data_IF_251745722769
#
_entry.id   IF_251745722769
#
_cell.length_a   1.000
_cell.length_b   1.000
_cell.length_c   1.000
_cell.angle_alpha   90.00
_cell.angle_beta   90.00
_cell.angle_gamma   90.00
#
_symmetry.space_group_name_H-M   'P 1'
#
loop_
_entity.id
_entity.type
_entity.pdbx_description
1 polymer ?
#
# COMPACT_ATOMS: atom_id res chain seq x y z
N UNK A 1 -31.54 -15.05 7.46
CA UNK A 1 -29.61 -15.37 7.63
C UNK A 1 -28.97 -14.94 5.91
N UNK A 2 -28.96 -14.06 5.54
CA UNK A 2 -28.15 -13.79 4.27
C UNK A 2 -26.99 -14.24 3.78
N UNK A 3 -26.36 -14.76 3.38
CA UNK A 3 -25.26 -15.89 3.43
C UNK A 3 -23.82 -14.86 2.53
N UNK A 4 -23.14 -14.31 3.65
CA UNK A 4 -22.14 -13.23 3.08
C UNK A 4 -21.15 -13.69 1.71
N UNK A 5 -21.26 -12.87 1.18
CA UNK A 5 -20.85 -13.16 -0.47
C UNK A 5 -19.82 -13.83 -0.67
N UNK A 6 -18.62 -13.61 0.22
CA UNK A 6 -17.31 -14.61 0.47
C UNK A 6 -17.59 -15.81 0.94
N UNK A 7 -18.16 -16.24 1.75
CA UNK A 7 -18.27 -17.20 3.12
C UNK A 7 -19.32 -18.40 2.62
N UNK A 8 -18.84 -19.16 1.62
CA UNK A 8 -19.55 -19.97 1.10
C UNK A 8 -20.38 -21.20 2.02
N UNK A 9 -19.27 -21.48 2.71
CA UNK A 9 -18.97 -22.89 3.19
C UNK A 9 -18.82 -22.46 5.38
N UNK A 10 -19.17 -23.24 6.01
CA UNK A 10 -19.05 -23.02 7.41
C UNK A 10 -17.14 -23.33 7.58
N UNK A 11 -16.51 -24.07 6.74
CA UNK A 11 -15.39 -24.19 6.93
C UNK A 11 -14.98 -22.70 6.19
N UNK A 12 -15.02 -22.16 5.78
CA UNK A 12 -14.66 -20.44 4.92
C UNK A 12 -14.77 -19.83 6.30
N UNK A 13 -16.03 -19.61 7.44
CA UNK A 13 -16.28 -19.09 8.48
C UNK A 13 -15.16 -19.30 9.42
N UNK A 14 -14.85 -20.73 9.54
CA UNK A 14 -14.06 -21.58 10.54
C UNK A 14 -12.46 -20.46 10.57
N UNK A 15 -12.23 -20.69 9.47
CA UNK A 15 -10.48 -20.00 8.91
C UNK A 15 -10.73 -18.90 8.90
N UNK A 16 -11.66 -18.06 8.32
CA UNK A 16 -12.01 -16.36 8.83
C UNK A 16 -11.93 -16.22 10.17
N UNK A 17 -12.56 -16.50 11.51
CA UNK A 17 -12.64 -16.56 12.25
C UNK A 17 -11.10 -16.77 12.91
N UNK A 18 -10.02 -17.66 12.58
CA UNK A 18 -9.43 -18.34 13.17
C UNK A 18 -8.52 -17.29 13.04
N UNK A 19 -8.33 -16.88 11.34
CA UNK A 19 -7.44 -15.75 10.39
C UNK A 19 -7.51 -14.58 11.44
N UNK A 20 -8.88 -13.92 11.84
CA UNK A 20 -9.28 -12.95 12.73
C UNK A 20 -8.76 -13.26 14.39
N UNK A 21 -8.75 -14.12 14.89
CA UNK A 21 -8.36 -14.35 16.05
C UNK A 21 -7.06 -14.59 16.13
N UNK A 22 -6.15 -14.85 15.21
CA UNK A 22 -4.40 -14.98 15.37
C UNK A 22 -4.32 -13.28 14.87
N UNK A 23 -5.11 -12.35 14.60
CA UNK A 23 -4.49 -11.31 13.77
C UNK A 23 -4.87 -9.99 15.37
N UNK A 24 -6.34 -10.44 16.12
CA UNK A 24 -5.77 -9.58 17.12
C UNK A 24 -4.53 -10.14 18.15
N UNK A 25 -4.55 -11.47 18.26
CA UNK A 25 -3.67 -12.13 18.90
C UNK A 25 -2.09 -11.59 18.79
N UNK A 26 -2.05 -10.89 17.36
CA UNK A 26 -0.68 -10.21 17.03
C UNK A 26 -0.72 -9.01 17.31
N UNK A 27 -1.96 -8.13 17.33
CA UNK A 27 -1.99 -7.07 17.57
C UNK A 27 -2.03 -6.77 18.93
N UNK A 28 -1.89 -7.22 19.91
CA UNK A 28 -2.06 -7.28 21.21
C UNK A 28 -0.55 -7.80 21.74
N UNK A 29 0.11 -8.66 20.62
CA UNK A 29 1.38 -8.77 21.05
C UNK A 29 2.17 -7.39 20.88
N UNK A 30 1.41 -6.77 19.66
CA UNK A 30 2.36 -5.67 19.08
C UNK A 30 2.33 -3.92 20.06
N UNK A 31 0.98 -4.48 20.37
CA UNK A 31 0.64 -3.49 21.52
C UNK A 31 1.57 -3.66 23.13
N UNK A 32 1.82 -4.55 23.54
CA UNK A 32 2.72 -5.14 24.84
C UNK A 32 4.01 -5.15 24.38
N UNK A 33 4.47 -5.06 22.90
CA UNK A 33 5.92 -4.54 23.10
C UNK A 33 6.19 -2.83 23.54
N UNK A 34 7.65 -2.72 23.94
CA UNK A 34 8.38 -1.61 24.55
C UNK A 34 7.80 -0.53 22.86
N UNK A 35 7.23 0.54 23.68
CA UNK A 35 7.01 1.98 22.32
C UNK A 35 8.13 1.97 21.46
N UNK A 36 9.26 2.09 21.80
CA UNK A 36 10.34 1.93 20.85
C UNK A 36 10.81 1.28 20.11
N UNK A 37 10.75 -0.19 20.85
CA UNK A 37 10.70 -1.32 19.57
C UNK A 37 9.36 -1.43 18.88
N UNK A 38 8.42 -0.79 19.12
CA UNK A 38 7.46 -0.59 18.21
C UNK A 38 7.86 0.26 16.92
N UNK A 39 8.15 1.50 17.17
CA UNK A 39 8.65 2.86 16.38
C UNK A 39 10.01 2.05 15.81
N UNK A 40 10.86 1.19 16.18
CA UNK A 40 11.59 0.62 15.29
C UNK A 40 11.57 -0.36 13.93
N UNK A 41 10.35 -1.45 14.84
CA UNK A 41 9.84 -2.41 14.35
C UNK A 41 8.90 -1.67 12.67
N UNK A 42 8.37 -0.93 13.03
CA UNK A 42 7.33 0.27 11.84
C UNK A 42 8.48 1.27 11.16
N UNK A 43 9.52 0.96 11.36
CA UNK A 43 10.34 2.37 11.12
C UNK A 43 10.76 0.89 9.56
N UNK A 44 11.44 -0.49 10.09
CA UNK A 44 11.94 -1.34 9.21
C UNK A 44 10.57 -2.07 8.13
N UNK A 45 9.69 -2.15 8.43
CA UNK A 45 8.51 -2.50 7.77
C UNK A 45 8.31 -1.23 6.93
N UNK A 46 8.05 0.15 7.15
CA UNK A 46 7.84 0.62 6.03
C UNK A 46 9.37 0.82 5.11
N UNK A 47 10.37 1.07 5.96
CA UNK A 47 11.77 1.07 4.59
C UNK A 47 11.75 -0.64 3.96
N UNK A 48 11.19 -1.52 3.99
CA UNK A 48 10.86 -3.07 3.73
C UNK A 48 9.69 -2.56 2.72
N UNK A 49 8.81 -2.27 2.81
CA UNK A 49 7.97 -1.93 1.75
C UNK A 49 8.18 -0.83 0.85
N UNK A 50 8.92 0.60 0.80
CA UNK A 50 9.70 0.51 0.23
C UNK A 50 10.37 0.17 -1.17
N UNK A 51 11.08 -0.62 -0.23
CA UNK A 51 11.83 -1.39 -1.47
C UNK A 51 11.74 -2.36 -2.11
N UNK A 52 10.42 -3.37 -1.62
CA UNK A 52 9.41 -3.34 -2.80
C UNK A 52 9.00 -2.72 -3.67
N UNK A 53 8.64 -1.78 -3.57
CA UNK A 53 7.72 -0.85 -4.27
C UNK A 53 8.83 -0.64 -5.18
N UNK A 54 9.96 -0.07 -5.08
CA UNK A 54 11.02 0.42 -5.74
C UNK A 54 11.42 -0.65 -6.75
N UNK A 55 11.41 -2.08 -6.02
CA UNK A 55 11.55 -2.96 -7.28
C UNK A 55 10.50 -3.21 -8.02
N UNK A 56 9.56 -3.42 -7.56
CA UNK A 56 8.12 -3.34 -8.59
C UNK A 56 8.13 -2.30 -10.08
N UNK A 57 8.31 -1.05 -9.05
CA UNK A 57 8.30 0.16 -10.59
C UNK A 57 9.93 -0.11 -11.41
N UNK A 58 10.57 -0.57 -10.76
CA UNK A 58 11.98 -0.62 -12.14
C UNK A 58 11.65 -1.65 -12.76
N UNK A 59 11.20 -2.56 -12.14
CA UNK A 59 10.55 -4.01 -12.72
C UNK A 59 9.83 -3.94 -13.91
N UNK A 60 8.73 -3.19 -13.80
CA UNK A 60 7.62 -2.66 -14.42
C UNK A 60 8.37 -1.57 -16.25
N UNK A 61 9.47 -0.80 -15.47
CA UNK A 61 9.97 0.07 -16.04
C UNK A 61 10.96 -1.02 -17.24
N UNK A 62 11.46 -2.04 -16.78
CA UNK A 62 12.19 -2.76 -18.14
C UNK A 62 11.71 -3.64 -18.33
N UNK A 63 10.14 -4.37 -18.04
CA UNK A 63 9.38 -5.03 -19.25
C UNK A 63 8.60 -4.19 -19.79
N UNK A 64 7.96 -3.28 -19.86
CA UNK A 64 6.77 -2.80 -20.21
C UNK A 64 7.64 -1.19 -21.12
N UNK A 65 9.14 -0.54 -20.75
CA UNK A 65 9.68 0.24 -21.11
C UNK A 65 10.52 -0.04 -22.31
N UNK A 66 11.53 -0.59 -21.90
CA UNK A 66 12.58 -1.06 -22.29
C UNK A 66 12.34 -2.72 -23.21
N UNK A 67 11.58 -3.31 -22.51
CA UNK A 67 11.30 -4.96 -23.46
C UNK A 67 12.17 -4.88 -23.83
N UNK A 68 11.73 -4.65 -25.11
CA UNK A 68 13.07 -5.13 -26.68
C UNK A 68 13.77 -5.17 -27.24
N UNK A 69 13.91 -3.21 -26.60
CA UNK A 69 15.17 -2.27 -26.91
C UNK A 69 16.24 -2.93 -25.71
N UNK A 70 16.39 -4.07 -24.73
CA UNK A 70 16.88 -3.77 -24.11
C UNK A 70 16.75 -5.36 -23.31
N UNK A 71 16.85 -6.10 -24.06
CA UNK A 71 16.21 -7.72 -23.46
C UNK A 71 17.00 -8.28 -22.11
N UNK A 72 18.46 -7.71 -21.89
CA UNK A 72 18.81 -8.14 -20.88
C UNK A 72 18.54 -7.26 -19.11
N UNK A 73 17.69 -6.15 -19.46
CA UNK A 73 16.98 -5.01 -18.47
C UNK A 73 16.57 -5.30 -17.45
N UNK A 74 15.11 -6.33 -17.97
CA UNK A 74 14.36 -6.93 -16.67
C UNK A 74 14.72 -8.20 -16.47
N UNK A 75 15.80 -9.29 -16.71
CA UNK A 75 16.54 -10.51 -16.18
C UNK A 75 17.88 -9.72 -15.32
N UNK A 76 18.31 -8.21 -15.29
CA UNK A 76 19.28 -7.90 -14.25
C UNK A 76 18.48 -7.59 -13.34
N UNK A 77 17.06 -7.01 -13.35
CA UNK A 77 16.28 -6.17 -12.04
C UNK A 77 15.88 -7.16 -11.56
N UNK A 78 15.23 -8.91 -12.35
CA UNK A 78 15.59 -9.65 -11.47
C UNK A 78 16.19 -10.61 -10.56
N UNK A 79 17.36 -10.73 -10.92
CA UNK A 79 18.45 -11.10 -10.55
C UNK A 79 18.68 -10.55 -9.07
N UNK A 80 18.52 -8.95 -9.13
CA UNK A 80 19.22 -7.92 -8.46
C UNK A 80 17.73 -8.12 -6.91
N UNK A 81 16.54 -8.31 -7.47
CA UNK A 81 15.67 -8.13 -6.36
C UNK A 81 15.31 -7.17 -5.36
N UNK A 82 14.54 -6.97 -4.45
CA UNK A 82 14.25 -6.77 -3.47
C UNK A 82 15.57 -6.18 -2.65
N UNK A 83 16.58 -6.99 -2.56
CA UNK A 83 18.11 -7.10 -1.53
C UNK A 83 18.60 -5.97 -2.60
N UNK A 84 19.01 -6.23 -3.90
CA UNK A 84 19.53 -5.02 -4.79
C UNK A 84 19.10 -3.70 -4.80
N UNK A 85 17.71 -3.29 -3.75
CA UNK A 85 17.78 -1.82 -3.70
C UNK A 85 18.26 -0.83 -3.15
N UNK A 86 18.34 0.40 -3.01
CA UNK A 86 18.55 0.95 -2.62
C UNK A 86 17.89 0.99 -0.95
N UNK A 87 18.58 1.48 0.21
CA UNK A 87 17.84 1.96 1.25
C UNK A 87 17.50 3.59 0.90
N UNK A 88 16.42 3.74 1.73
CA UNK A 88 16.16 5.40 1.56
C UNK A 88 15.84 5.60 3.27
N UNK A 89 16.89 6.66 3.32
CA UNK A 89 16.42 7.66 4.68
C UNK A 89 15.35 8.42 4.73
N UNK A 90 14.13 8.20 5.25
CA UNK A 90 13.54 9.51 5.20
C UNK A 90 14.60 10.46 6.60
N UNK A 91 14.34 11.80 6.25
CA UNK A 91 14.69 12.76 6.91
C UNK A 91 13.85 13.58 8.14
N UNK A 92 12.16 12.79 7.11
CA UNK A 92 11.61 13.30 7.60
C UNK A 92 10.76 13.17 9.17
N UNK A 93 11.70 12.98 10.18
CA UNK A 93 11.10 13.11 11.48
C UNK A 93 11.44 14.57 12.51
N UNK A 94 11.64 15.64 11.30
CA UNK A 94 12.17 16.79 12.14
C UNK A 94 11.37 18.14 11.26
N UNK A 95 10.46 18.10 10.64
CA UNK A 95 9.55 19.26 10.27
C UNK A 95 8.80 19.11 9.18
N UNK A 96 7.95 20.36 9.11
CA UNK A 96 6.86 20.54 8.01
C UNK A 96 7.05 20.77 6.74
N UNK A 97 8.26 20.29 6.44
CA UNK A 97 8.95 19.97 5.27
C UNK A 97 8.34 19.13 3.79
N UNK A 98 8.35 18.89 2.46
CA UNK A 98 8.31 18.11 2.08
C UNK A 98 9.37 16.92 2.20
N UNK A 99 8.77 15.29 2.02
CA UNK A 99 9.21 14.34 1.62
C UNK A 99 10.48 14.11 1.11
N UNK A 100 11.76 14.30 1.90
CA UNK A 100 13.18 13.99 0.98
C UNK A 100 14.15 12.95 1.07
N UNK A 101 14.51 12.19 0.50
CA UNK A 101 14.81 11.09 1.16
C UNK A 101 16.47 10.66 0.65
N UNK A 102 17.21 10.19 1.36
CA UNK A 102 18.81 10.24 0.85
C UNK A 102 18.65 8.64 0.42
N UNK A 103 19.23 8.40 -0.33
CA UNK A 103 19.52 7.58 -1.17
C UNK A 103 21.11 6.69 -0.51
N UNK A 104 21.09 5.33 0.06
CA UNK A 104 22.12 5.22 0.78
C UNK A 104 23.48 4.69 -0.23
N UNK A 105 24.65 4.95 -0.08
CA UNK A 105 25.46 4.31 -0.77
C UNK A 105 25.67 2.84 -0.63
N UNK A 106 25.24 1.70 -1.56
CA UNK A 106 25.52 0.79 -1.82
C UNK A 106 27.07 0.06 -1.94
N UNK A 107 27.59 0.31 -0.97
CA UNK A 107 29.54 0.25 -1.39
C UNK A 107 29.75 -1.06 -2.26
N UNK A 108 29.13 -1.83 -2.56
CA UNK A 108 29.22 -3.31 -3.10
C UNK A 108 29.03 -2.72 -4.78
N UNK A 109 27.74 -1.81 -4.58
CA UNK A 109 27.49 -1.40 -6.42
C UNK A 109 28.57 -0.62 -7.04
N UNK A 110 28.69 -1.19 -8.25
CA UNK A 110 29.63 -0.03 -9.53
C UNK A 110 28.77 1.18 -9.84
N UNK A 111 29.52 1.79 -10.58
CA UNK A 111 28.76 3.08 -10.49
C UNK A 111 28.06 2.96 -11.69
N UNK A 112 28.26 2.59 -13.17
CA UNK A 112 27.30 2.08 -14.21
C UNK A 112 26.08 1.72 -13.48
N UNK A 113 26.27 0.57 -12.79
CA UNK A 113 24.99 -0.10 -12.08
C UNK A 113 24.53 0.73 -11.28
N UNK A 114 24.53 1.82 -10.61
CA UNK A 114 24.14 2.60 -9.29
C UNK A 114 23.60 3.74 -10.75
N UNK A 115 24.11 4.38 -12.26
CA UNK A 115 23.51 5.28 -12.73
C UNK A 115 22.07 4.59 -13.70
N UNK A 116 22.98 3.43 -14.23
CA UNK A 116 21.57 2.33 -14.82
C UNK A 116 20.29 2.47 -14.07
N UNK A 117 20.62 2.05 -12.59
CA UNK A 117 19.54 1.84 -12.05
C UNK A 117 18.58 3.54 -11.50
N UNK A 118 19.35 4.38 -11.77
CA UNK A 118 19.03 6.05 -11.62
C UNK A 118 17.80 5.99 -12.57
N UNK A 119 18.47 5.81 -13.92
CA UNK A 119 17.87 5.96 -15.16
C UNK A 119 16.36 5.42 -15.37
N UNK A 120 16.50 4.11 -14.98
CA UNK A 120 15.21 3.23 -14.53
C UNK A 120 14.06 4.53 -13.96
N UNK A 121 14.58 4.59 -12.57
CA UNK A 121 13.69 5.75 -11.42
C UNK A 121 13.22 7.31 -12.61
N UNK A 122 14.22 7.77 -13.08
CA UNK A 122 13.59 8.88 -14.32
C UNK A 122 12.05 8.08 -15.36
N UNK A 123 13.07 6.98 -15.90
CA UNK A 123 11.47 6.30 -16.72
C UNK A 123 10.45 6.35 -16.15
N UNK A 124 10.42 5.48 -14.82
CA UNK A 124 9.15 5.47 -14.01
C UNK A 124 8.19 6.75 -13.91
N UNK A 125 9.21 8.28 -13.79
CA UNK A 125 8.38 9.80 -13.67
C UNK A 125 7.69 9.88 -15.35
N UNK A 126 9.30 9.51 -16.13
CA UNK A 126 8.47 9.46 -17.42
C UNK A 126 6.89 9.01 -17.83
N UNK A 127 6.94 7.43 -17.89
CA UNK A 127 5.73 6.90 -18.02
C UNK A 127 4.29 7.80 -16.86
N UNK A 128 4.40 8.46 -15.66
CA UNK A 128 3.75 8.59 -15.17
C UNK A 128 3.10 10.06 -15.81
N UNK A 129 3.88 10.75 -16.35
CA UNK A 129 3.84 11.97 -17.20
C UNK A 129 2.72 11.39 -18.31
N UNK A 130 3.47 10.56 -18.89
CA UNK A 130 2.81 10.37 -20.66
C UNK A 130 1.28 9.29 -20.40
N UNK A 131 1.31 8.38 -19.12
CA UNK A 131 -0.05 7.77 -19.26
C UNK A 131 -1.16 8.78 -18.52
N UNK A 132 -1.06 9.94 -18.35
CA UNK A 132 -1.96 10.81 -17.21
C UNK A 132 -1.75 12.27 -18.38
N UNK A 133 -1.28 13.22 -18.53
CA UNK A 133 -1.50 14.31 -18.84
C UNK A 133 -1.30 15.15 -17.74
N UNK A 134 -1.14 14.85 -16.46
CA UNK A 134 -1.75 15.39 -15.33
C UNK A 134 -1.13 14.27 -14.19
N UNK A 135 -1.01 14.68 -12.77
CA UNK A 135 -0.61 13.74 -11.89
C UNK A 135 -1.56 12.78 -11.60
N UNK A 136 -1.05 11.04 -11.99
CA UNK A 136 -1.83 10.25 -11.95
C UNK A 136 -2.27 10.14 -10.32
N UNK A 137 -3.56 9.89 -9.93
CA UNK A 137 -4.00 9.70 -8.52
C UNK A 137 -3.02 8.73 -7.95
N UNK A 138 -2.54 8.99 -6.84
CA UNK A 138 -1.48 8.13 -6.41
C UNK A 138 -0.69 8.69 -5.69
N UNK A 139 0.18 8.02 -4.63
CA UNK A 139 2.00 8.77 -4.16
C UNK A 139 2.81 9.34 -5.27
N UNK A 140 3.31 10.50 -5.74
CA UNK A 140 4.25 10.90 -6.49
C UNK A 140 5.25 9.64 -6.52
N UNK A 141 6.38 9.60 -7.13
CA UNK A 141 8.04 9.30 -6.67
C UNK A 141 8.35 10.55 -5.74
N UNK A 142 9.13 10.00 -4.87
CA UNK A 142 9.50 11.14 -3.65
C UNK A 142 11.01 11.83 -4.20
N UNK A 143 11.26 13.27 -3.87
CA UNK A 143 12.11 13.56 -3.96
C UNK A 143 13.40 13.13 -3.25
N UNK A 144 14.46 12.07 -4.34
CA UNK A 144 15.68 11.85 -3.84
C UNK A 144 16.95 12.66 -3.92
N UNK A 145 18.10 12.13 -3.00
CA UNK A 145 18.82 12.73 -3.38
C UNK A 145 20.24 11.61 -2.54
N UNK A 146 21.56 11.99 -3.44
CA UNK A 146 22.42 11.02 -2.79
C UNK A 146 22.83 11.33 -1.46
N UNK A 147 22.76 10.31 -0.41
CA UNK A 147 23.26 10.46 1.25
C UNK A 147 24.59 10.40 0.96
N UNK A 148 25.34 10.85 1.40
CA UNK A 148 26.63 10.38 2.13
C UNK A 148 27.39 8.82 2.86
N UNK A 149 25.69 8.62 3.65
CA UNK A 149 25.92 7.31 4.31
C UNK A 149 25.78 6.07 3.75
N UNK A 150 26.71 4.95 4.13
CA UNK A 150 26.59 4.00 3.51
C UNK A 150 26.05 2.64 4.01
N UNK A 151 25.59 2.21 2.96
CA UNK A 151 24.44 0.77 3.63
C UNK A 151 25.33 -0.61 4.07
N UNK A 152 25.20 -1.36 5.22
CA UNK A 152 25.69 -2.03 5.60
C UNK A 152 25.18 -3.63 4.92
N UNK A 153 24.55 -3.54 3.64
CA UNK A 153 24.19 -4.35 2.94
C UNK A 153 25.77 -5.54 2.04
N UNK A 154 25.14 -6.51 2.31
CA UNK A 154 25.51 -7.19 1.79
C UNK A 154 25.63 -7.36 -0.03
N UNK A 155 26.65 -7.83 -0.64
CA UNK A 155 26.52 -7.94 -2.21
C UNK A 155 25.10 -9.25 -2.72
N UNK A 156 24.86 -9.10 -3.56
CA UNK A 156 23.75 -9.80 -3.92
C UNK A 156 24.57 -11.07 -4.76
N UNK A 157 24.02 -12.20 -4.78
CA UNK A 157 24.68 -13.15 -5.37
C UNK A 157 24.27 -13.43 -7.06
N UNK A 158 25.18 -13.70 -8.08
CA UNK A 158 24.64 -14.27 -9.19
C UNK A 158 24.54 -13.14 -9.94
N UNK A 159 25.42 -11.72 -9.67
CA UNK A 159 24.99 -10.80 -10.67
C UNK A 159 26.50 -11.03 -10.96
N UNK A 160 26.42 -10.24 -12.88
CA UNK A 160 27.40 -9.72 -14.00
C UNK A 160 28.25 -9.10 -12.54
N UNK A 161 29.99 -9.58 -13.27
CA UNK A 161 31.00 -9.49 -12.43
C UNK A 161 30.82 -7.69 -12.21
N UNK A 162 30.78 -6.80 -13.94
CA UNK A 162 30.95 -5.46 -13.58
C UNK A 162 29.59 -4.58 -12.80
N UNK A 163 28.84 -5.55 -11.93
CA UNK A 163 27.91 -4.83 -11.14
C UNK A 163 28.06 -4.45 -10.13
N UNK A 164 29.43 -5.43 -9.65
CA UNK A 164 30.52 -5.27 -8.40
C UNK A 164 31.80 -4.01 -8.86
N UNK A 165 31.63 -3.48 -7.55
CA UNK A 165 32.28 -2.03 -7.60
C UNK A 165 33.82 -2.59 -7.58
N UNK A 166 34.81 -1.84 -8.40
CA UNK A 166 36.15 -2.35 -8.16
C UNK A 166 37.17 -2.21 -7.19
N UNK A 167 36.50 -0.83 -6.59
CA UNK A 167 37.21 -0.79 -5.22
C UNK A 167 36.70 -1.63 -3.66
N UNK A 168 35.84 -2.85 -3.99
CA UNK A 168 35.80 -4.17 -3.08
C UNK A 168 36.60 -4.87 -2.94
N UNK A 169 37.60 -4.54 -1.62
CA UNK A 169 38.81 -5.98 -1.39
C UNK A 169 37.36 -6.83 -1.05
N UNK A 170 36.96 -7.93 -2.16
CA UNK A 170 37.17 -9.37 -1.68
C UNK A 170 38.63 -9.85 -1.90
N UNK A 171 38.73 -10.97 -1.14
CA UNK A 171 39.66 -11.80 -1.16
C UNK A 171 39.24 -13.17 -2.46
N UNK A 172 39.52 -14.23 -3.04
CA UNK A 172 38.92 -15.04 -3.78
C UNK A 172 38.44 -15.84 -3.12
N UNK A 173 38.07 -16.33 -2.18
CA UNK A 173 36.99 -16.91 -1.64
C UNK A 173 35.86 -16.10 -1.58
N UNK A 174 35.95 -14.82 -0.95
CA UNK A 174 34.34 -13.91 -0.94
C UNK A 174 33.73 -14.20 -2.91
N UNK A 175 35.09 -13.87 -3.04
CA UNK A 175 34.65 -14.00 -5.25
C UNK A 175 33.88 -14.94 -5.48
N UNK A 176 34.46 -16.26 -5.09
CA UNK A 176 33.93 -17.42 -5.39
C UNK A 176 32.47 -17.77 -4.93
N UNK A 177 32.40 -17.36 -3.21
CA UNK A 177 31.17 -17.57 -2.91
C UNK A 177 30.13 -16.26 -3.37
N UNK A 178 30.50 -15.16 -4.19
CA UNK A 178 29.19 -14.46 -4.72
C UNK A 178 28.77 -15.46 -6.11
N UNK A 179 28.86 -16.05 -6.46
CA UNK A 179 28.99 -16.76 -7.73
C UNK A 179 28.60 -15.91 -9.16
N UNK A 180 29.60 -15.13 -9.29
CA UNK A 180 28.85 -13.76 -9.87
C UNK A 180 29.17 -14.52 -11.59
N UNK A 181 28.48 -13.98 -12.17
CA UNK A 181 28.42 -14.33 -13.75
C UNK A 181 29.93 -13.53 -14.46
N UNK A 182 31.37 -14.08 -15.16
CA UNK A 182 31.87 -13.75 -15.63
C UNK A 182 31.64 -13.15 -16.94
N UNK A 183 30.41 -13.02 -17.98
CA UNK A 183 30.15 -12.61 -18.52
C UNK A 183 29.43 -10.94 -18.32
N UNK A 184 30.05 -9.77 -18.60
CA UNK A 184 29.67 -8.71 -18.44
C UNK A 184 28.54 -8.39 -19.08
N UNK A 185 27.63 -7.78 -19.06
CA UNK A 185 26.31 -6.95 -19.55
C UNK A 185 26.36 -5.43 -19.99
N UNK A 186 25.86 -4.72 -20.63
CA UNK A 186 25.82 -3.55 -20.97
C UNK A 186 25.14 -2.97 -19.66
N UNK A 187 25.89 -1.80 -18.64
CA UNK A 187 25.14 -1.02 -17.87
C UNK A 187 25.35 0.67 -18.54
N UNK A 188 24.50 0.72 -19.46
CA UNK A 188 24.59 1.92 -20.13
C UNK A 188 23.50 1.76 -21.23
N UNK A 189 22.00 2.29 -20.68
CA UNK A 189 21.08 2.03 -21.85
C UNK A 189 21.22 3.00 -23.13
N UNK A 190 20.50 2.67 -24.10
CA UNK A 190 20.28 3.35 -25.26
C UNK A 190 20.51 4.91 -25.22
N UNK A 191 21.12 5.43 -26.00
CA UNK A 191 21.27 7.20 -26.38
C UNK A 191 19.68 7.89 -25.74
N UNK A 192 18.85 7.70 -26.72
CA UNK A 192 17.61 7.61 -26.64
C UNK A 192 16.89 7.82 -24.98
N UNK A 193 16.92 6.46 -24.70
CA UNK A 193 16.93 6.05 -23.54
C UNK A 193 17.14 6.93 -22.26
N UNK A 194 18.59 6.87 -22.41
CA UNK A 194 19.49 8.07 -21.98
C UNK A 194 18.97 9.67 -21.93
N UNK A 195 18.88 9.89 -23.26
CA UNK A 195 18.40 11.30 -23.35
C UNK A 195 16.88 11.60 -22.68
N UNK A 196 16.17 10.50 -22.39
CA UNK A 196 14.26 10.58 -22.02
C UNK A 196 14.58 10.85 -20.00
N UNK A 197 15.62 9.59 -19.43
CA UNK A 197 15.71 9.70 -18.83
C UNK A 197 16.42 10.69 -17.92
N UNK A 198 16.90 11.61 -18.62
CA UNK A 198 17.48 12.89 -18.41
C UNK A 198 16.60 14.51 -18.06
N UNK A 199 15.26 13.90 -19.48
CA UNK A 199 14.42 15.16 -18.44
C UNK A 199 13.69 14.97 -18.11
N UNK A 200 13.77 13.61 -17.44
CA UNK A 200 13.08 13.48 -16.21
C UNK A 200 13.62 13.19 -14.50
N UNK A 201 14.85 13.84 -14.35
CA UNK A 201 15.76 13.55 -13.32
C UNK A 201 14.55 13.61 -12.02
N UNK A 202 15.27 13.02 -11.55
CA UNK A 202 14.35 12.76 -9.81
C UNK A 202 15.09 13.92 -8.66
N UNK A 203 15.94 14.34 -9.34
CA UNK A 203 16.90 15.50 -9.29
C UNK A 203 16.06 17.17 -9.30
N UNK A 204 15.18 16.77 -9.77
CA UNK A 204 14.66 18.31 -10.25
C UNK A 204 13.40 17.89 -9.26
N UNK A 205 13.10 19.28 -8.26
CA UNK A 205 12.07 18.82 -7.24
C UNK A 205 10.58 19.63 -7.35
N UNK A 206 10.85 20.40 -9.20
CA UNK A 206 9.59 20.60 -9.32
C UNK A 206 9.22 19.42 -10.30
N UNK A 207 9.65 18.78 -11.34
CA UNK A 207 9.09 17.53 -12.01
C UNK A 207 8.66 16.74 -10.50
N UNK A 208 8.91 16.11 -9.92
CA UNK A 208 8.87 15.30 -8.88
C UNK A 208 7.46 15.30 -7.85
N UNK A 209 7.43 16.90 -7.66
CA UNK A 209 6.18 17.36 -6.92
C UNK A 209 4.92 17.53 -8.50
N UNK A 210 4.71 17.05 -9.41
CA UNK A 210 4.09 17.33 -10.54
C UNK A 210 3.53 18.65 -10.77
N UNK A 211 4.36 19.30 -10.39
CA UNK A 211 4.25 21.28 -10.73
C UNK A 211 4.83 21.69 -11.80
N UNK A 212 5.94 20.51 -12.59
CA UNK A 212 6.79 21.17 -13.97
C UNK A 212 6.29 19.89 -15.00
N UNK A 213 5.70 19.88 -16.04
CA UNK A 213 5.87 18.85 -16.76
C UNK A 213 6.70 19.75 -18.13
N UNK A 214 7.73 18.57 -18.71
CA UNK A 214 8.73 19.05 -19.78
C UNK A 214 8.26 19.53 -20.74
N UNK A 215 7.20 18.81 -21.06
CA UNK A 215 6.72 18.82 -22.26
C UNK A 215 6.07 20.19 -22.55
N UNK A 216 5.50 20.54 -21.81
CA UNK A 216 4.24 21.92 -21.47
C UNK A 216 5.55 22.96 -21.53
N UNK A 217 6.74 22.98 -21.11
CA UNK A 217 7.68 23.54 -20.91
C UNK A 217 8.31 24.11 -22.01
N UNK A 218 8.76 22.90 -22.92
CA UNK A 218 9.10 23.02 -24.41
C UNK A 218 8.05 23.34 -25.12
N UNK A 219 7.01 23.08 -25.42
CA UNK A 219 6.07 23.88 -26.14
C UNK A 219 6.03 25.28 -26.06
N UNK A 220 6.12 25.86 -24.70
CA UNK A 220 5.88 27.33 -24.21
C UNK A 220 7.11 28.25 -24.84
N UNK A 221 8.34 27.38 -24.96
CA UNK A 221 9.86 27.55 -25.28
C UNK A 221 9.44 27.83 -27.05
N UNK A 222 9.45 26.80 -27.28
CA UNK A 222 9.56 26.36 -28.84
C UNK A 222 8.26 27.94 -29.42
N UNK A 223 6.93 27.62 -28.59
CA UNK A 223 5.68 28.61 -29.22
C UNK A 223 6.39 30.18 -28.87
N UNK A 224 7.30 30.59 -28.19
CA UNK A 224 7.45 31.86 -28.46
C UNK A 224 8.56 32.07 -29.29
N UNK A 225 9.16 31.05 -30.34
CA UNK A 225 9.25 31.74 -31.41
C UNK A 225 8.12 32.41 -31.97
N UNK A 226 8.22 33.86 -32.30
CA UNK A 226 7.03 34.63 -33.13
C UNK A 226 6.32 34.32 -34.24
N UNK A 227 5.75 33.23 -34.49
CA UNK A 227 5.31 32.99 -35.47
C UNK A 227 4.71 34.70 -36.45
N UNK A 228 5.26 34.58 -37.87
CA UNK A 228 5.18 35.41 -38.88
C UNK A 228 3.66 35.21 -38.90
N UNK A 229 2.93 36.36 -38.64
CA UNK A 229 1.29 36.79 -38.21
C UNK A 229 0.67 36.32 -39.80
N UNK A 230 1.48 36.02 -40.97
CA UNK A 230 0.83 36.27 -42.17
C UNK A 230 0.72 34.19 -42.26
N UNK A 231 1.26 33.03 -41.25
CA UNK A 231 1.24 31.92 -41.41
C UNK A 231 0.25 31.30 -40.55
N UNK A 232 -0.95 32.13 -39.66
CA UNK A 232 -1.62 31.43 -39.12
C UNK A 232 -3.13 31.32 -39.51
N UNK A 233 -2.78 31.13 -41.44
CA UNK A 233 -3.81 31.28 -42.01
C UNK A 233 -4.01 29.64 -42.06
N UNK A 234 -3.08 28.49 -42.54
CA UNK A 234 -3.04 27.35 -43.38
C UNK A 234 -3.14 26.30 -41.76
N UNK A 235 -2.79 26.33 -40.61
CA UNK A 235 -2.42 25.76 -39.31
C UNK A 235 -3.45 25.35 -38.35
N UNK A 236 -4.38 26.43 -38.36
CA UNK A 236 -5.73 26.58 -38.04
C UNK A 236 -6.96 25.06 -39.12
N UNK A 237 -6.74 25.13 -40.39
CA UNK A 237 -7.60 24.07 -41.20
C UNK A 237 -6.92 22.78 -40.81
N UNK A 238 -5.76 22.58 -40.44
CA UNK A 238 -5.03 21.15 -39.81
C UNK A 238 -5.06 20.65 -38.98
N UNK A 239 -5.13 21.21 -37.62
CA UNK A 239 -5.47 21.05 -36.57
C UNK A 239 -6.97 20.18 -36.14
N UNK A 240 -8.04 21.00 -36.92
CA UNK A 240 -9.24 20.74 -36.48
C UNK A 240 -9.40 19.48 -37.53
N UNK A 241 -9.13 18.88 -38.70
CA UNK A 241 -9.38 17.62 -39.06
C UNK A 241 -8.92 15.98 -38.28
N UNK A 242 -7.34 16.41 -37.47
CA UNK A 242 -6.70 15.52 -36.55
C UNK A 242 -7.60 15.02 -35.96
N UNK A 243 -8.14 16.13 -34.82
CA UNK A 243 -8.41 15.75 -33.67
C UNK A 243 -10.37 15.04 -34.08
N UNK A 244 -10.23 15.69 -35.03
CA UNK A 244 -11.73 14.86 -35.16
C UNK A 244 -11.95 13.34 -35.40
N UNK A 245 -11.11 12.83 -35.62
CA UNK A 245 -10.95 11.52 -36.42
C UNK A 245 -10.19 10.52 -35.15
N UNK A 246 -10.02 11.34 -34.19
CA UNK A 246 -9.51 10.24 -33.47
C UNK A 246 -10.72 10.53 -32.23
N UNK A 247 -11.41 11.64 -31.95
CA UNK A 247 -12.94 11.06 -31.43
C UNK A 247 -14.07 10.34 -32.08
N UNK A 248 -13.96 10.44 -33.32
CA UNK A 248 -15.06 9.56 -33.94
C UNK A 248 -14.88 7.60 -33.99
N UNK A 249 -13.20 7.22 -34.02
CA UNK A 249 -13.05 5.90 -33.55
C UNK A 249 -12.91 5.38 -32.33
N UNK A 250 -13.45 6.82 -31.07
CA UNK A 250 -13.84 6.32 -29.74
C UNK A 250 -15.14 5.85 -29.63
N UNK A 251 -16.28 6.06 -30.21
CA UNK A 251 -17.91 5.57 -30.25
C UNK A 251 -18.27 4.43 -30.81
N UNK A 252 -17.43 4.75 -31.96
CA UNK A 252 -18.10 3.21 -32.66
C UNK A 252 -17.66 1.41 -32.68
N UNK A 253 -17.84 1.25 -31.09
CA UNK A 253 -17.67 -0.02 -30.66
C UNK A 253 -18.53 -0.09 -29.47
N UNK A 254 -19.67 -0.17 -28.91
CA UNK A 254 -20.50 -0.80 -28.00
C UNK A 254 -21.24 -0.87 -28.71
N UNK A 255 -21.77 -2.39 -29.57
CA UNK A 255 -22.11 -3.15 -29.72
C UNK A 255 -22.17 -4.33 -30.48
N UNK A 256 -21.91 -5.22 -30.11
CA UNK A 256 -22.46 -6.60 -30.52
C UNK A 256 -21.86 -7.94 -30.22
N UNK A 257 -23.10 -8.71 -29.36
CA UNK A 257 -22.05 -9.73 -28.55
C UNK A 257 -22.68 -11.04 -29.71
N UNK A 258 -21.66 -12.13 -28.89
CA UNK A 258 -21.89 -13.43 -29.36
C UNK A 258 -21.88 -13.91 -31.04
N UNK A 259 -20.96 -15.30 -30.67
CA UNK A 259 -21.31 -16.42 -31.77
C UNK A 259 -19.73 -16.43 -33.04
N UNK A 260 -19.32 -17.60 -32.74
CA UNK A 260 -18.57 -18.63 -33.54
C UNK A 260 -18.29 -18.88 -34.51
N UNK A 261 -16.95 -19.29 -34.76
CA UNK A 261 -15.80 -20.60 -35.34
C UNK A 261 -15.66 -19.76 -37.13
N UNK A 262 -14.78 -19.54 -37.00
CA UNK A 262 -14.22 -20.10 -38.90
C UNK A 262 -12.28 -19.98 -38.75
N UNK A 263 -11.91 -21.17 -39.24
CA UNK A 263 -10.69 -21.16 -39.81
C UNK A 263 -10.84 -21.06 -41.47
N UNK A 264 -10.03 -19.75 -41.53
CA UNK A 264 -9.10 -20.23 -42.95
C UNK A 264 -7.86 -19.13 -43.12
N UNK A 265 -6.74 -19.81 -43.43
CA UNK A 265 -5.68 -18.77 -44.22
C UNK A 265 -5.89 -18.18 -45.58
N UNK A 266 -5.30 -16.85 -45.60
CA UNK A 266 -4.72 -16.87 -46.73
C UNK A 266 -3.08 -15.72 -46.84
N UNK A 267 -2.08 -15.94 -47.59
CA UNK A 267 -0.69 -15.10 -47.79
C UNK A 267 -0.61 -13.60 -47.98
N UNK A 268 0.37 -13.48 -47.85
CA UNK A 268 1.64 -12.51 -48.14
C UNK A 268 0.91 -11.22 -49.18
N UNK A 269 1.19 -9.89 -49.06
CA UNK A 269 1.97 -8.96 -50.20
C UNK A 269 2.53 -8.11 -48.86
N UNK A 270 3.94 -7.91 -49.49
CA UNK A 270 4.83 -6.60 -48.62
C UNK A 270 4.60 -5.38 -48.94
N UNK A 271 4.75 -4.77 -48.40
CA UNK A 271 4.87 -2.98 -48.56
C UNK A 271 5.22 -2.17 -47.72
N UNK A 272 6.55 -1.94 -48.10
CA UNK A 272 7.76 -1.11 -47.00
C UNK A 272 7.09 0.56 -46.34
N UNK A 273 6.79 0.73 -45.27
CA UNK A 273 7.42 1.95 -45.04
C UNK A 273 7.50 2.01 -42.96
N UNK A 274 8.72 2.60 -42.95
CA UNK A 274 8.97 2.58 -41.25
C UNK A 274 8.63 3.73 -40.55
N UNK A 275 7.42 3.95 -40.25
CA UNK A 275 6.87 4.48 -39.19
C UNK A 275 6.33 4.18 -38.00
N UNK A 276 7.33 3.32 -36.92
CA UNK A 276 7.48 2.89 -35.59
C UNK A 276 6.72 3.50 -34.93
N UNK A 277 5.32 3.78 -34.63
CA UNK A 277 4.91 4.13 -33.50
C UNK A 277 4.40 3.44 -32.63
N UNK A 278 5.38 3.21 -31.78
CA UNK A 278 4.94 2.03 -30.62
C UNK A 278 3.75 2.41 -29.85
N UNK A 279 2.83 1.12 -30.43
CA UNK A 279 1.72 1.26 -29.58
C UNK A 279 1.59 0.12 -27.99
N UNK A 280 1.43 0.71 -27.34
CA UNK A 280 1.17 0.60 -25.85
C UNK A 280 -0.14 -0.68 -25.85
N UNK A 281 -0.05 -1.80 -25.48
CA UNK A 281 -1.23 -2.91 -24.86
C UNK A 281 -2.20 -1.78 -24.09
N UNK A 282 -3.19 -1.89 -24.09
CA UNK A 282 -4.72 -1.01 -22.64
C UNK A 282 -4.97 -2.44 -22.00
N UNK A 283 -4.84 -2.46 -21.22
CA UNK A 283 -6.04 -3.22 -19.96
C UNK A 283 -5.92 -2.27 -18.79
N UNK A 284 -6.18 -2.67 -17.21
CA UNK A 284 -7.92 -2.94 -16.95
C UNK A 284 -8.05 -1.87 -15.42
N UNK A 285 -9.42 -1.90 -15.41
CA UNK A 285 -9.60 -0.74 -14.22
C UNK A 285 -10.04 -1.76 -12.87
N UNK A 286 -9.58 -1.65 -11.90
CA UNK A 286 -9.86 -1.95 -10.48
C UNK A 286 -11.32 -2.69 -10.03
N UNK A 287 -11.69 -3.72 -9.57
CA UNK A 287 -12.55 -4.26 -9.33
C UNK A 287 -12.98 -3.75 -7.53
N UNK A 288 -13.35 -2.71 -7.30
CA UNK A 288 -13.56 -1.99 -6.19
C UNK A 288 -14.84 -1.30 -5.39
N UNK A 289 -15.29 -1.17 -6.99
CA UNK A 289 -16.71 -0.52 -7.13
C UNK A 289 -17.97 -1.91 -6.78
N UNK A 290 -18.40 -2.24 -6.04
CA UNK A 290 -20.02 -2.54 -5.97
C UNK A 290 -20.27 -3.53 -4.79
N UNK A 291 -20.72 -2.49 -3.35
CA UNK A 291 -21.54 -2.25 -2.41
C UNK A 291 -22.38 -1.63 -2.50
N UNK A 292 -23.84 -2.24 -2.29
CA UNK A 292 -24.77 -0.26 -2.39
C UNK A 292 -25.25 -0.85 -0.94
N UNK A 293 -25.31 0.59 -0.32
CA UNK A 293 -25.48 1.38 0.92
C UNK A 293 -26.62 1.00 1.50
N UNK A 294 -27.78 0.86 0.38
CA UNK A 294 -28.89 0.35 1.25
C UNK A 294 -28.92 -0.95 2.09
N UNK A 295 -28.45 -1.90 1.59
CA UNK A 295 -28.71 -3.28 1.93
C UNK A 295 -27.75 -3.50 3.49
N UNK A 296 -27.20 -2.28 4.21
CA UNK A 296 -26.23 -2.32 4.69
C UNK A 296 -27.08 -1.61 6.08
N UNK A 297 -27.81 -1.01 5.50
CA UNK A 297 -28.92 0.17 6.12
C UNK A 297 -29.69 -1.26 6.73
N UNK A 298 -30.54 -1.50 5.72
CA UNK A 298 -31.52 -2.64 6.74
C UNK A 298 -31.25 -3.62 7.28
N UNK A 299 -29.60 -3.67 7.50
CA UNK A 299 -29.39 -5.07 8.62
C UNK A 299 -29.00 -4.54 9.59
N UNK A 300 -28.69 -3.51 9.87
CA UNK A 300 -28.43 -2.39 10.92
C UNK A 300 -30.01 -1.68 11.61
N UNK A 301 -31.54 -1.55 10.63
CA UNK A 301 -32.25 -1.35 11.20
C UNK A 301 -32.96 -2.39 12.03
N UNK A 302 -32.78 -3.32 11.38
CA UNK A 302 -33.56 -4.65 11.33
C UNK A 302 -33.03 -5.03 13.22
N UNK A 303 -31.39 -5.31 13.18
CA UNK A 303 -30.67 -5.20 14.08
C UNK A 303 -30.98 -4.40 15.15
N UNK A 304 -31.46 -3.29 15.09
CA UNK A 304 -32.12 -2.39 15.86
C UNK A 304 -33.44 -2.33 16.32
N UNK A 305 -34.30 -2.78 15.96
CA UNK A 305 -35.61 -3.47 15.85
C UNK A 305 -35.81 -4.53 17.10
N UNK A 306 -35.09 -6.06 16.55
CA UNK A 306 -34.71 -6.93 17.22
C UNK A 306 -34.41 -6.37 18.66
N UNK A 307 -33.51 -5.68 18.78
CA UNK A 307 -32.91 -5.55 20.17
C UNK A 307 -33.42 -4.44 20.67
N UNK A 308 -34.58 -3.64 20.29
CA UNK A 308 -35.84 -3.11 21.32
C UNK A 308 -36.94 -3.92 21.70
N UNK A 309 -36.80 -4.97 20.85
CA UNK A 309 -38.33 -5.97 21.25
C UNK A 309 -37.44 -7.19 22.52
N UNK A 310 -36.11 -7.14 22.49
CA UNK A 310 -36.13 -8.02 23.55
C UNK A 310 -35.77 -7.50 24.57
N UNK A 311 -35.24 -5.89 24.64
CA UNK A 311 -35.40 -4.78 25.90
C UNK A 311 -36.65 -5.07 26.38
N UNK A 312 -37.90 -4.43 25.77
CA UNK A 312 -38.90 -4.48 26.07
C UNK A 312 -39.64 -5.67 27.03
N UNK A 313 -39.09 -7.06 26.01
CA UNK A 313 -39.39 -8.34 26.97
C UNK A 313 -38.80 -8.29 28.44
N UNK A 314 -37.53 -7.91 28.63
CA UNK A 314 -36.89 -8.02 29.89
C UNK A 314 -37.48 -6.93 30.72
N UNK A 315 -37.76 -5.96 30.24
CA UNK A 315 -38.10 -4.52 30.89
C UNK A 315 -39.45 -5.52 31.81
N UNK A 316 -40.54 -5.93 30.75
CA UNK A 316 -41.54 -6.49 31.13
C UNK A 316 -41.23 -7.59 32.12
N UNK A 317 -40.53 -8.09 31.85
CA UNK A 317 -39.99 -9.25 33.30
C UNK A 317 -39.30 -8.71 34.81
N UNK A 318 -39.14 -7.46 34.69
CA UNK A 318 -38.54 -6.76 36.11
C UNK A 318 -39.70 -6.70 37.11
N UNK A 319 -39.35 -6.79 38.06
CA UNK A 319 -40.20 -6.53 38.96
C UNK A 319 -40.79 -4.87 38.80
N UNK A 320 -41.74 -4.14 39.72
CA UNK A 320 -41.83 -3.18 39.19
C UNK A 320 -41.03 -2.13 40.16
N UNK A 321 -40.70 -2.53 41.61
CA UNK A 321 -39.51 -1.82 42.40
C UNK A 321 -38.57 -1.60 41.17
N UNK A 322 -37.58 -2.28 40.22
CA UNK A 322 -36.30 -2.12 39.97
C UNK A 322 -36.28 -1.89 38.11
N UNK A 323 -37.68 -1.21 37.83
CA UNK A 323 -37.31 -0.10 36.61
C UNK A 323 -37.04 1.16 36.71
N UNK A 324 -36.16 1.55 36.30
CA UNK A 324 -35.13 2.48 36.80
C UNK A 324 -36.65 3.90 36.59
N UNK A 325 -36.91 4.51 37.18
CA UNK A 325 -37.83 5.73 36.58
C UNK A 325 -36.38 6.48 35.86
N UNK A 326 -37.37 7.45 35.05
CA UNK A 326 -36.28 8.33 34.20
C UNK A 326 -36.74 9.42 34.82
N UNK A 327 -35.02 9.78 35.01
CA UNK A 327 -34.74 11.12 36.03
C UNK A 327 -34.01 11.93 34.77
N UNK A 328 -34.72 13.31 34.33
CA UNK A 328 -34.43 14.22 32.94
C UNK A 328 -33.50 14.93 34.22
N UNK A 329 -32.19 15.67 33.78
CA UNK A 329 -31.30 17.08 34.32
C UNK A 329 -30.48 16.60 35.48
N UNK A 330 -28.79 17.18 35.51
CA UNK A 330 -28.70 17.85 35.83
C UNK A 330 -27.27 18.28 35.45
N UNK A 331 -26.63 19.88 34.66
CA UNK A 331 -25.43 19.16 34.33
C UNK A 331 -24.27 20.09 35.48
N UNK A 332 -23.05 20.23 35.07
CA UNK A 332 -22.01 21.14 35.77
C UNK A 332 -20.96 20.89 36.20
N UNK A 333 -19.43 21.13 36.03
CA UNK A 333 -19.06 21.56 36.99
C UNK A 333 -17.12 20.58 36.67
N UNK A 334 -16.26 21.13 36.03
CA UNK A 334 -15.23 21.77 35.61
C UNK A 334 -13.92 20.91 36.43
N UNK A 335 -12.82 20.87 35.55
CA UNK A 335 -11.59 19.67 35.90
C UNK A 335 -10.70 20.78 36.64
N UNK A 336 -9.93 19.43 37.46
CA UNK A 336 -8.21 19.71 37.83
C UNK A 336 -7.66 18.62 37.80
N UNK A 337 -6.27 18.55 37.39
CA UNK A 337 -5.70 17.69 36.75
C UNK A 337 -5.25 16.43 37.67
N UNK A 338 -4.99 15.22 37.32
CA UNK A 338 -5.09 13.91 38.00
C UNK A 338 -3.42 13.65 37.99
N UNK A 339 -3.26 13.02 39.31
CA UNK A 339 -2.05 12.68 40.23
C UNK A 339 -2.39 11.20 40.22
N UNK A 340 -1.78 10.16 39.33
CA UNK A 340 -2.24 8.85 39.54
C UNK A 340 -1.67 8.62 40.95
N UNK A 341 -2.15 8.71 41.59
CA UNK A 341 -2.46 7.65 42.76
C UNK A 341 -2.83 6.33 42.93
N UNK A 342 -2.54 5.21 42.57
CA UNK A 342 -2.86 3.99 42.49
C UNK A 342 -4.03 3.67 43.89
N UNK A 343 -5.17 3.94 43.38
CA UNK A 343 -6.14 3.86 44.76
C UNK A 343 -6.39 3.06 45.11
N UNK A 344 -6.77 2.39 46.55
CA UNK A 344 -6.67 1.30 46.78
C UNK A 344 -8.46 0.72 46.14
N UNK A 345 -8.44 1.30 45.82
CA UNK A 345 -10.39 1.24 45.12
C UNK A 345 -10.22 0.24 44.07
N UNK A 346 -9.26 0.81 43.21
CA UNK A 346 -9.32 -0.29 42.12
C UNK A 346 -8.39 -1.37 42.11
N UNK A 347 -7.61 -1.82 43.31
CA UNK A 347 -7.18 -2.99 43.67
C UNK A 347 -8.24 -3.89 43.75
N UNK A 348 -9.37 -3.34 45.01
CA UNK A 348 -10.51 -4.08 45.50
C UNK A 348 -11.53 -4.29 44.28
N UNK A 349 -12.09 -3.90 43.13
CA UNK A 349 -12.75 -3.42 42.18
C UNK A 349 -11.86 -4.84 41.04
N UNK A 350 -10.77 -4.65 41.17
CA UNK A 350 -9.70 -6.03 39.93
C UNK A 350 -10.19 -7.26 40.65
N UNK A 351 -10.59 -7.03 41.68
CA UNK A 351 -10.17 -8.62 42.75
C UNK A 351 -11.46 -8.93 42.95
N UNK A 352 -12.40 -8.44 43.44
CA UNK A 352 -13.94 -9.09 42.75
C UNK A 352 -14.20 -9.11 41.63
N UNK A 353 -13.57 -8.42 40.69
CA UNK A 353 -14.13 -8.81 39.30
C UNK A 353 -13.43 -9.99 39.00
N UNK A 354 -12.19 -10.23 38.96
CA UNK A 354 -11.53 -11.59 39.15
C UNK A 354 -12.34 -13.00 39.80
N UNK A 355 -12.87 -12.48 41.28
CA UNK A 355 -13.56 -13.70 41.86
C UNK A 355 -14.95 -13.95 40.88
N UNK A 356 -15.59 -12.94 40.74
CA UNK A 356 -16.35 -13.07 39.53
C UNK A 356 -16.72 -13.87 38.73
N UNK A 357 -16.03 -14.06 38.02
CA UNK A 357 -14.75 -14.45 36.36
C UNK A 357 -15.01 -15.76 36.66
N UNK A 358 -13.85 -16.03 38.17
CA UNK A 358 -14.01 -17.63 38.76
C UNK A 358 -14.90 -18.64 38.81
N UNK A 359 -16.05 -17.49 39.28
CA UNK A 359 -17.66 -18.27 39.74
C UNK A 359 -18.65 -18.44 38.62
N UNK A 360 -18.10 -17.61 37.25
CA UNK A 360 -18.61 -17.79 36.12
C UNK A 360 -18.46 -18.98 35.43
N UNK A 361 -19.27 -19.99 35.40
CA UNK A 361 -19.59 -20.85 33.90
C UNK A 361 -19.03 -20.67 32.76
N UNK A 362 -18.83 -20.99 31.76
CA UNK A 362 -18.57 -20.82 30.15
C UNK A 362 -19.46 -20.07 29.71
N UNK A 363 -21.05 -20.74 29.90
CA UNK A 363 -21.73 -19.98 29.19
C UNK A 363 -22.25 -18.70 29.52
N UNK A 364 -21.97 -18.13 30.43
CA UNK A 364 -22.13 -16.86 31.55
C UNK A 364 -20.64 -15.70 31.24
N UNK A 365 -19.83 -16.77 30.91
CA UNK A 365 -18.36 -15.59 30.51
C UNK A 365 -18.73 -15.17 28.97
N UNK A 366 -19.12 -16.28 27.90
CA UNK A 366 -19.48 -15.99 26.95
C UNK A 366 -20.46 -15.19 26.72
N UNK A 367 -21.63 -15.18 27.40
CA UNK A 367 -22.50 -13.95 27.47
C UNK A 367 -21.87 -12.71 28.16
N UNK A 368 -21.45 -12.39 29.28
CA UNK A 368 -20.62 -11.33 29.61
C UNK A 368 -19.99 -11.02 28.56
N UNK A 369 -19.03 -11.42 28.15
CA UNK A 369 -18.32 -11.29 27.19
C UNK A 369 -18.41 -10.39 25.88
N UNK A 370 -19.74 -11.13 25.34
CA UNK A 370 -20.84 -10.32 24.45
C UNK A 370 -21.16 -8.48 24.86
N UNK A 371 -21.69 -8.53 26.20
CA UNK A 371 -22.16 -7.51 26.21
C UNK A 371 -21.26 -6.46 26.39
N UNK A 372 -20.40 -7.25 27.30
CA UNK A 372 -19.02 -5.98 27.35
C UNK A 372 -18.79 -5.31 26.00
N UNK A 373 -18.23 -6.04 24.85
CA UNK A 373 -18.18 -5.50 23.62
C UNK A 373 -19.09 -4.72 23.02
N UNK A 374 -20.53 -5.02 23.25
CA UNK A 374 -21.50 -4.36 22.70
C UNK A 374 -21.42 -2.99 23.61
N UNK A 375 -21.51 -3.24 25.00
CA UNK A 375 -21.20 -1.49 25.98
C UNK A 375 -20.43 -1.03 25.17
N UNK A 376 -19.41 -1.51 24.83
CA UNK A 376 -17.68 -0.29 24.09
C UNK A 376 -18.25 -0.17 22.80
N UNK A 377 -18.77 -0.53 21.90
CA UNK A 377 -19.31 -0.24 20.41
C UNK A 377 -20.18 1.47 20.79
N UNK A 378 -21.17 1.17 21.91
CA UNK A 378 -22.27 1.88 22.07
C UNK A 378 -21.36 3.30 23.12
N UNK A 379 -20.28 3.23 23.78
CA UNK A 379 -20.21 4.44 24.63
C UNK A 379 -18.47 5.21 24.39
N UNK A 380 -17.87 5.07 23.25
CA UNK A 380 -16.55 5.73 22.76
C UNK A 380 -15.77 5.90 23.44
N UNK A 381 -15.48 4.65 24.24
CA UNK A 381 -14.30 4.34 25.49
C UNK A 381 -12.97 4.45 24.73
N UNK A 382 -12.17 4.26 25.61
CA UNK A 382 -10.56 4.04 25.11
C UNK A 382 -10.68 2.28 24.79
N UNK A 383 -10.33 2.46 23.58
CA UNK A 383 -10.21 0.90 22.93
C UNK A 383 -9.14 -0.02 23.89
N UNK A 384 -7.84 0.65 23.83
CA UNK A 384 -7.25 0.20 24.69
C UNK A 384 -7.61 -0.84 26.08
N UNK A 385 -8.34 0.08 26.62
CA UNK A 385 -8.95 -0.47 28.44
C UNK A 385 -9.87 -1.28 28.09
N UNK A 386 -10.12 -1.42 27.28
CA UNK A 386 -11.15 -2.37 26.98
C UNK A 386 -10.85 -3.91 26.39
N UNK A 387 -9.88 -3.48 25.60
CA UNK A 387 -9.17 -5.02 24.84
C UNK A 387 -8.57 -5.62 25.78
N UNK A 388 -7.98 -4.88 26.28
CA UNK A 388 -7.09 -5.46 27.67
C UNK A 388 -7.80 -5.94 28.91
N UNK A 389 -9.30 -5.57 29.14
CA UNK A 389 -10.14 -6.01 29.55
C UNK A 389 -10.88 -7.55 29.09
N UNK A 390 -11.33 -7.66 28.23
CA UNK A 390 -11.83 -8.46 27.69
C UNK A 390 -10.82 -9.57 27.05
N UNK A 391 -9.21 -9.28 26.43
CA UNK A 391 -8.66 -10.23 26.63
C UNK A 391 -8.24 -10.55 28.02
N UNK A 392 -8.25 -10.62 29.02
CA UNK A 392 -8.05 -10.99 30.18
C UNK A 392 -9.28 -11.85 30.35
N UNK A 393 -10.79 -11.61 30.31
CA UNK A 393 -11.63 -12.46 30.36
C UNK A 393 -11.35 -14.02 29.41
N UNK A 394 -11.20 -13.82 28.62
CA UNK A 394 -11.11 -14.83 27.51
C UNK A 394 -9.76 -15.74 27.57
N UNK A 395 -8.83 -14.95 28.66
CA UNK A 395 -7.45 -15.63 29.24
C UNK A 395 -8.23 -16.60 29.82
N UNK A 396 -9.01 -16.20 31.22
CA UNK A 396 -9.41 -16.97 32.38
C UNK A 396 -9.92 -18.00 32.24
N UNK A 397 -10.83 -17.40 31.20
CA UNK A 397 -11.76 -18.83 30.62
C UNK A 397 -11.15 -19.87 30.32
N UNK A 398 -9.94 -19.63 29.73
CA UNK A 398 -9.13 -20.79 28.88
C UNK A 398 -9.13 -21.75 30.02
N UNK A 399 -7.98 -21.07 30.70
CA UNK A 399 -7.51 -21.46 32.15
C UNK A 399 -8.41 -22.40 33.03
N UNK A 400 -9.69 -22.15 33.15
CA UNK A 400 -11.10 -22.38 33.28
C UNK A 400 -11.40 -23.88 32.36
N UNK A 401 -11.30 -23.96 31.14
CA UNK A 401 -11.93 -24.66 30.46
C UNK A 401 -10.63 -25.81 29.75
N UNK A 402 -9.30 -25.79 30.29
CA UNK A 402 -8.04 -25.85 29.96
C UNK A 402 -7.86 -27.43 31.02
N UNK A 403 -8.50 -26.61 32.07
CA UNK A 403 -7.76 -27.40 33.62
C UNK A 403 -6.41 -26.77 33.68
N UNK A 404 -5.98 -25.75 34.49
CA UNK A 404 -4.56 -25.85 35.33
C UNK A 404 -3.86 -27.04 35.56
N UNK A 405 -3.13 -28.39 34.36
CA UNK A 405 -2.30 -29.38 35.16
C UNK A 405 -1.11 -28.68 35.83
N UNK A 406 -1.33 -27.96 36.58
CA UNK A 406 0.20 -27.66 37.65
C UNK A 406 -0.51 -27.78 39.02
N UNK A 407 -1.18 -29.37 39.46
CA UNK A 407 -0.73 -29.56 41.00
C UNK A 407 0.05 -30.69 41.42
#
# INVERSE_FOLDING_TARGET
>A
MTKHPGLRSEQDVRKAWIRHTEHLRDQYKELMKDPVARVTQERKRRQQERKRNLFEQRRRVAMYVLGELESHALGLVDALGVQGMSSDESDHESGQGQATYFIKKVPWRSAPLHTWLRELDSLHLWVRYQMAHTASAGSWPHFRVDGTRESKRNPVLGLPQNCYAPKMKLDQFRWNALKYMAKDIPLVHLDDVRKTAKEYDLGHRRLVSGRLNPEEDREKEEGVQTMDPNEMQWSNLFMTRHSFAIKICYIGRLQLSDSSKYVLLLHSMAGTTPENTFKLPAWWPSKTALLQSDQARNVWEEGGRLVKEVEQRVYAQLPPSDRPHSTDQSEGGTSAGVQIVDDAGTIATRQLLRDRIQQMNRLELEEWAFRLFEQVVAQDQDIDIVLRSFLKVMHEARKITVGDSRT
#
